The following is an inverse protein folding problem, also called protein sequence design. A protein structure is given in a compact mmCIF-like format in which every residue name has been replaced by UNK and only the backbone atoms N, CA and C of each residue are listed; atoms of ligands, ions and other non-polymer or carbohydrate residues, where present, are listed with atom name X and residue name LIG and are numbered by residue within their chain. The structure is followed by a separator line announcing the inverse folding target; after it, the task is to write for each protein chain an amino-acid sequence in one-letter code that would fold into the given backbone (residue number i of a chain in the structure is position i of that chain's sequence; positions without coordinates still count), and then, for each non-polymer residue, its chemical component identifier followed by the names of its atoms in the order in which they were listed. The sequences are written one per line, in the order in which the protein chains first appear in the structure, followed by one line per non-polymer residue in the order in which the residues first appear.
data_IF_173813044759
#
_entry.id   IF_173813044759
#
_cell.length_a   1.000
_cell.length_b   1.000
_cell.length_c   1.000
_cell.angle_alpha   90.00
_cell.angle_beta   90.00
_cell.angle_gamma   90.00
#
_symmetry.space_group_name_H-M   'P 1'
#
loop_
_entity.id
_entity.type
_entity.pdbx_description
1 polymer ?
#
# COMPACT_ATOMS: atom_id res chain seq x y z
N UNK A 1 -5.34 -17.82 -25.66
CA UNK A 1 -6.53 -17.54 -24.33
C UNK A 1 -6.19 -16.91 -23.06
N UNK A 2 -5.27 -16.05 -22.73
CA UNK A 2 -4.32 -15.77 -21.32
C UNK A 2 -4.84 -14.37 -21.73
N UNK A 3 -5.12 -13.58 -21.89
CA UNK A 3 -5.29 -12.20 -21.81
C UNK A 3 -7.02 -11.99 -21.26
N UNK A 4 -7.41 -12.90 -21.26
CA UNK A 4 -8.93 -12.51 -20.67
C UNK A 4 -8.87 -13.24 -19.25
N UNK A 5 -8.11 -14.31 -18.75
CA UNK A 5 -7.91 -14.71 -17.19
C UNK A 5 -7.22 -13.79 -16.57
N UNK A 6 -6.57 -12.93 -17.37
CA UNK A 6 -5.77 -11.42 -16.05
C UNK A 6 -6.20 -10.61 -15.93
N UNK A 7 -6.72 -9.96 -16.85
CA UNK A 7 -8.32 -8.81 -17.11
C UNK A 7 -9.10 -9.60 -15.66
N UNK A 8 -9.72 -10.84 -15.11
CA UNK A 8 -10.73 -11.06 -14.73
C UNK A 8 -10.27 -10.98 -13.34
N UNK A 9 -9.09 -11.37 -13.15
CA UNK A 9 -8.54 -11.63 -11.39
C UNK A 9 -7.72 -9.96 -10.94
N UNK A 10 -7.36 -9.47 -12.11
CA UNK A 10 -7.39 -8.02 -11.63
C UNK A 10 -8.67 -6.97 -11.30
N UNK A 11 -9.97 -7.37 -11.97
CA UNK A 11 -10.47 -6.53 -12.02
C UNK A 11 -11.20 -6.65 -10.59
N UNK A 12 -11.19 -8.58 -10.14
CA UNK A 12 -11.99 -8.88 -8.95
C UNK A 12 -10.91 -8.40 -7.56
N UNK A 13 -9.76 -8.28 -7.97
CA UNK A 13 -8.92 -8.18 -6.77
C UNK A 13 -8.90 -6.84 -6.63
N UNK A 14 -8.50 -5.84 -7.68
CA UNK A 14 -8.69 -4.70 -7.51
C UNK A 14 -9.35 -3.08 -8.16
N UNK A 15 -10.83 -3.98 -8.46
CA UNK A 15 -11.69 -2.75 -8.43
C UNK A 15 -12.22 -2.36 -7.98
N UNK A 16 -12.38 -2.59 -6.59
CA UNK A 16 -13.01 -1.53 -5.67
C UNK A 16 -11.85 0.04 -5.44
N UNK A 17 -10.96 -0.20 -5.77
CA UNK A 17 -9.89 0.76 -5.47
C UNK A 17 -9.92 1.50 -6.92
N UNK A 18 -9.77 0.62 -7.79
CA UNK A 18 -10.08 1.40 -9.36
C UNK A 18 -11.47 2.32 -9.35
N UNK A 19 -12.23 2.03 -8.82
CA UNK A 19 -14.08 2.50 -8.89
C UNK A 19 -13.66 3.61 -8.05
N UNK A 20 -12.95 3.60 -6.64
CA UNK A 20 -12.86 4.52 -6.26
C UNK A 20 -12.26 5.81 -6.64
N UNK A 21 -10.99 5.21 -7.52
CA UNK A 21 -9.90 6.58 -7.60
C UNK A 21 -10.67 6.97 -8.94
N UNK A 22 -11.50 6.46 -9.64
CA UNK A 22 -11.99 7.12 -10.97
C UNK A 22 -13.37 8.00 -10.45
N UNK A 23 -13.88 7.75 -9.43
CA UNK A 23 -15.07 8.70 -8.87
C UNK A 23 -14.38 9.86 -7.84
N UNK A 24 -13.28 9.69 -8.24
CA UNK A 24 -12.48 10.89 -6.70
C UNK A 24 -12.81 10.64 -5.27
N UNK A 25 -12.85 9.66 -5.01
CA UNK A 25 -13.59 8.99 -3.43
C UNK A 25 -12.68 8.28 -2.35
N UNK A 26 -12.85 8.93 -1.38
CA UNK A 26 -12.11 8.09 -0.10
C UNK A 26 -12.56 6.35 -0.23
N UNK A 27 -11.60 5.45 0.07
CA UNK A 27 -11.99 4.30 0.64
C UNK A 27 -12.12 3.93 1.76
N UNK A 28 -12.58 2.71 2.05
CA UNK A 28 -13.23 2.70 3.72
C UNK A 28 -13.55 3.47 4.18
N UNK A 29 -14.19 2.86 5.42
CA UNK A 29 -15.01 4.10 6.32
C UNK A 29 -14.59 4.66 7.45
N UNK A 30 -13.44 4.05 8.22
CA UNK A 30 -12.79 4.71 9.29
C UNK A 30 -12.60 6.41 9.75
N UNK A 31 -11.53 6.72 8.25
CA UNK A 31 -10.95 7.90 8.01
C UNK A 31 -10.81 8.05 6.34
N UNK A 32 -10.16 9.52 6.63
CA UNK A 32 -9.73 9.88 4.76
C UNK A 32 -7.78 9.15 4.86
N UNK A 33 -7.20 8.52 5.99
CA UNK A 33 -5.90 8.40 6.10
C UNK A 33 -5.76 7.01 4.58
N UNK A 34 -4.26 6.62 4.50
CA UNK A 34 -3.92 5.64 4.15
C UNK A 34 -4.57 4.35 5.05
N UNK A 35 -4.35 4.16 6.38
CA UNK A 35 -4.28 3.19 6.47
C UNK A 35 -6.20 2.66 6.39
N UNK A 36 -7.22 3.58 6.01
CA UNK A 36 -8.61 3.58 6.00
C UNK A 36 -8.65 2.60 4.92
N UNK A 37 -7.62 2.41 3.62
CA UNK A 37 -7.81 2.22 2.73
C UNK A 37 -7.19 0.91 2.67
N UNK A 38 -6.01 0.67 3.40
CA UNK A 38 -5.80 -0.65 3.93
C UNK A 38 -6.11 -1.45 4.56
N UNK A 39 -7.15 -1.54 5.93
CA UNK A 39 -7.49 -2.05 6.73
C UNK A 39 -8.50 -2.82 6.25
N UNK A 40 -9.85 -2.78 5.19
CA UNK A 40 -10.65 -3.86 4.14
C UNK A 40 -9.44 -4.88 3.72
N UNK A 41 -8.57 -4.46 3.75
CA UNK A 41 -7.89 -6.20 2.78
C UNK A 41 -6.63 -6.77 4.00
N UNK A 42 -6.54 -6.80 5.13
CA UNK A 42 -6.45 -7.38 6.08
C UNK A 42 -7.11 -7.85 6.95
N UNK A 43 -8.58 -8.47 6.96
CA UNK A 43 -9.15 -8.44 7.84
C UNK A 43 -8.80 -9.42 9.29
N UNK A 44 -9.57 -8.84 10.37
CA UNK A 44 -8.95 -9.27 11.75
C UNK A 44 -7.68 -8.70 12.34
N UNK A 45 -6.82 -7.74 11.61
CA UNK A 45 -5.99 -7.10 12.50
C UNK A 45 -5.55 -5.50 12.74
N UNK A 46 -5.60 -5.10 13.97
CA UNK A 46 -5.12 -3.79 13.68
C UNK A 46 -3.72 -3.60 13.72
N UNK A 47 -3.54 -2.36 13.40
CA UNK A 47 -2.21 -1.56 12.57
C UNK A 47 -1.24 -2.20 13.63
N UNK A 48 -1.51 -2.13 14.95
CA UNK A 48 -0.53 -2.67 16.18
C UNK A 48 0.16 -4.16 15.63
N UNK A 49 -0.87 -4.79 14.74
CA UNK A 49 -0.66 -5.92 14.94
C UNK A 49 -0.13 -6.52 13.39
N UNK A 50 0.12 -5.63 12.58
CA UNK A 50 0.85 -5.53 11.38
C UNK A 50 2.58 -5.63 11.79
N UNK A 51 2.86 -7.21 10.60
CA UNK A 51 4.41 -6.86 11.18
C UNK A 51 4.74 -6.99 9.88
N UNK A 52 6.69 -6.68 9.77
CA UNK A 52 7.18 -6.04 8.73
C UNK A 52 7.76 -7.20 8.08
N UNK A 53 7.00 -8.03 6.84
CA UNK A 53 7.49 -8.41 5.81
C UNK A 53 8.56 -8.64 5.35
N UNK A 54 9.14 -9.37 4.06
CA UNK A 54 9.53 -9.02 3.25
C UNK A 54 9.57 -7.45 2.31
N UNK A 55 10.94 -7.21 1.98
CA UNK A 55 10.78 -5.91 1.32
C UNK A 55 9.90 -5.61 -0.26
N UNK A 56 9.13 -5.14 -0.51
CA UNK A 56 8.98 -4.89 -1.58
C UNK A 56 9.84 -4.83 -3.21
N UNK A 57 10.64 -4.00 -3.11
CA UNK A 57 11.79 -4.37 -4.17
C UNK A 57 12.79 -5.26 -4.04
N UNK A 58 12.96 -5.22 -5.48
CA UNK A 58 13.46 -6.56 -6.29
C UNK A 58 12.47 -7.91 -5.51
N UNK A 59 11.83 -8.09 -5.03
CA UNK A 59 11.01 -9.22 -4.43
C UNK A 59 9.80 -9.51 -5.12
N UNK A 60 9.11 -10.16 -5.98
CA UNK A 60 7.95 -10.84 -6.46
C UNK A 60 7.08 -10.64 -5.07
N UNK A 61 5.98 -9.70 -5.71
CA UNK A 61 5.10 -9.54 -4.64
C UNK A 61 3.52 -10.05 -5.65
N UNK A 62 2.47 -10.58 -5.44
CA UNK A 62 1.70 -10.47 -5.75
C UNK A 62 0.74 -9.19 -5.94
N UNK A 63 0.00 -8.70 -6.43
CA UNK A 63 -0.82 -7.89 -6.82
C UNK A 63 -1.86 -7.84 -5.97
N UNK A 64 -2.21 -6.84 -5.37
CA UNK A 64 -2.97 -6.77 -4.35
C UNK A 64 -2.25 -6.87 -2.67
N UNK A 65 -1.30 -7.20 -3.01
CA UNK A 65 -0.56 -7.28 -1.33
C UNK A 65 -0.67 -6.17 -0.49
N UNK A 66 -1.23 -5.91 0.85
CA UNK A 66 -0.79 -4.47 1.47
C UNK A 66 0.43 -4.85 1.81
N UNK A 67 1.29 -3.22 1.61
CA UNK A 67 2.50 -2.95 2.03
C UNK A 67 2.72 -1.48 2.93
N UNK A 68 3.49 -1.42 3.73
CA UNK A 68 3.82 -0.46 4.15
C UNK A 68 5.35 0.01 4.60
N UNK A 69 5.50 1.34 5.11
CA UNK A 69 6.79 1.52 5.20
C UNK A 69 6.64 1.75 6.95
N UNK A 70 7.72 0.60 7.56
CA UNK A 70 7.42 0.07 8.80
C UNK A 70 8.45 1.15 9.39
N UNK A 71 8.55 1.47 10.80
CA UNK A 71 9.41 2.36 11.56
C UNK A 71 10.28 1.62 12.83
N UNK A 72 11.62 1.78 12.99
CA UNK A 72 12.31 0.89 13.69
C UNK A 72 12.13 1.49 15.29
N UNK A 73 12.01 1.22 16.36
CA UNK A 73 12.85 1.47 18.01
C UNK A 73 13.05 0.03 18.10
N UNK A 74 14.58 0.56 19.27
CA UNK A 74 14.96 -0.25 20.02
C UNK A 74 14.64 -0.71 20.80
N UNK A 75 13.08 -0.24 21.21
CA UNK A 75 12.47 -1.16 22.72
C UNK A 75 11.29 -1.67 21.68
N UNK A 76 11.46 -1.43 20.43
CA UNK A 76 9.70 -2.57 19.74
C UNK A 76 9.90 -3.15 18.59
N UNK A 77 11.24 -3.29 18.16
CA UNK A 77 11.74 -3.76 16.82
C UNK A 77 11.11 -2.75 15.27
N UNK A 78 10.59 -3.63 14.58
CA UNK A 78 10.02 -2.51 13.36
C UNK A 78 8.25 -2.79 13.62
N UNK A 79 7.64 -1.55 13.34
CA UNK A 79 6.63 -1.48 13.96
C UNK A 79 5.93 -0.38 13.03
N UNK A 80 4.63 -0.47 12.72
CA UNK A 80 4.04 0.67 12.24
C UNK A 80 2.56 1.27 12.70
N UNK A 81 2.89 2.74 13.70
CA UNK A 81 1.99 3.14 14.16
C UNK A 81 1.27 4.38 13.38
N UNK A 82 1.42 4.91 12.10
CA UNK A 82 0.39 5.45 11.23
C UNK A 82 0.81 7.03 11.89
N UNK A 83 2.42 7.14 11.99
CA UNK A 83 2.85 8.56 12.56
C UNK A 83 3.41 9.08 11.71
N UNK A 84 3.74 10.50 11.94
CA UNK A 84 4.48 11.36 10.76
C UNK A 84 5.51 10.79 10.02
N UNK A 85 5.22 10.58 8.47
CA UNK A 85 6.28 9.93 7.89
C UNK A 85 6.20 8.42 7.63
N UNK A 86 4.81 7.37 8.33
CA UNK A 86 4.33 6.12 7.65
C UNK A 86 3.50 6.21 6.88
N UNK A 87 3.58 5.26 5.80
CA UNK A 87 2.21 5.34 5.19
C UNK A 87 2.37 3.78 4.48
N UNK A 88 0.61 3.45 4.25
CA UNK A 88 0.20 2.01 3.79
C UNK A 88 -0.75 2.16 2.56
N UNK A 89 -0.24 1.33 1.60
CA UNK A 89 -0.61 1.43 0.24
C UNK A 89 -1.41 -0.39 0.02
N UNK A 90 -1.61 -0.53 -1.29
CA UNK A 90 -2.24 -1.63 -1.79
C UNK A 90 -1.39 -2.12 -3.12
N UNK A 91 -0.25 -2.83 -3.31
CA UNK A 91 0.66 -3.18 -4.40
C UNK A 91 0.02 -3.65 -5.41
N UNK A 92 0.16 -2.86 -7.04
CA UNK A 92 -0.29 -3.32 -7.67
C UNK A 92 1.10 -4.06 -8.57
N UNK A 93 2.03 -3.12 -8.70
CA UNK A 93 3.64 -3.75 -9.51
C UNK A 93 4.47 -3.30 -9.21
N UNK A 94 5.73 -3.54 -9.11
CA UNK A 94 6.91 -2.30 -9.29
C UNK A 94 7.75 -2.67 -10.96
N UNK A 95 8.80 -1.98 -11.26
CA UNK A 95 9.81 -2.04 -12.53
C UNK A 95 11.31 -1.12 -11.54
N UNK A 96 11.81 -1.03 -12.57
CA UNK A 96 13.08 -0.24 -11.92
C UNK A 96 12.84 1.35 -11.60
N UNK A 97 11.58 2.14 -12.16
CA UNK A 97 11.58 3.24 -11.66
C UNK A 97 11.02 3.39 -10.17
N UNK A 98 10.20 2.18 -9.78
CA UNK A 98 9.69 2.09 -8.16
C UNK A 98 7.86 1.26 -8.65
N UNK A 99 7.61 1.73 -7.53
CA UNK A 99 6.39 0.76 -7.26
C UNK A 99 5.27 1.22 -7.84
N UNK A 100 3.75 0.83 -8.28
CA UNK A 100 2.77 1.66 -8.08
C UNK A 100 1.71 0.64 -7.58
N UNK A 101 1.04 1.81 -6.90
CA UNK A 101 0.03 1.41 -5.80
C UNK A 101 -0.80 2.49 -6.28
N UNK A 102 -2.26 1.81 -4.90
CA UNK A 102 -3.52 2.52 -4.45
C UNK A 102 -3.09 2.61 -2.97
N UNK A 103 -3.11 4.33 -3.63
CA UNK A 103 -3.29 4.78 -1.75
C UNK A 103 -4.29 6.26 -1.46
N UNK A 104 -4.38 6.94 -0.13
CA UNK A 104 -5.36 7.84 -0.09
C UNK A 104 -4.16 8.29 1.26
N UNK A 105 -4.79 9.81 1.12
CA UNK A 105 -4.38 10.59 2.60
C UNK A 105 -5.41 11.47 2.80
N UNK A 106 -5.06 12.33 3.74
CA UNK A 106 -6.30 13.54 4.11
C UNK A 106 -6.61 14.02 3.03
N UNK A 107 -5.77 14.80 2.37
CA UNK A 107 -6.24 15.49 1.31
C UNK A 107 -6.32 14.82 -0.02
N UNK A 108 -6.07 14.45 -0.05
CA UNK A 108 -6.06 13.34 -1.36
C UNK A 108 -6.37 11.78 -1.45
N UNK A 109 -8.12 11.72 -2.24
CA UNK A 109 -8.95 10.73 -2.07
C UNK A 109 -8.08 9.68 -2.68
N UNK A 110 -8.66 8.32 -2.93
CA UNK A 110 -8.07 7.02 -3.52
C UNK A 110 -7.39 7.27 -5.16
N UNK A 111 -6.37 7.34 -5.21
CA UNK A 111 -5.81 7.07 -6.47
C UNK A 111 -4.28 6.08 -6.76
N UNK A 112 -4.26 5.82 -8.12
CA UNK A 112 -2.80 5.18 -8.28
C UNK A 112 -1.62 5.92 -8.56
N UNK A 113 -0.57 5.70 -7.51
CA UNK A 113 0.82 6.11 -8.58
C UNK A 113 1.50 5.56 -8.38
N UNK A 114 2.55 6.17 -8.60
CA UNK A 114 3.92 5.36 -8.66
C UNK A 114 5.08 6.04 -7.35
N UNK A 115 5.16 5.10 -6.75
CA UNK A 115 6.09 5.61 -5.94
C UNK A 115 7.61 5.27 -5.97
N UNK A 116 8.68 6.24 -6.59
CA UNK A 116 9.94 6.16 -7.23
C UNK A 116 10.99 5.19 -5.81
N UNK A 117 11.98 4.86 -6.37
CA UNK A 117 12.98 4.14 -5.56
C UNK A 117 13.76 5.58 -5.37
N UNK A 118 13.60 6.49 -4.92
CA UNK A 118 14.62 7.49 -4.62
C UNK A 118 14.09 7.95 -3.13
N UNK A 119 15.34 7.99 -1.93
CA UNK A 119 15.18 8.66 -0.44
C UNK A 119 15.22 10.46 -1.03
N UNK A 120 14.27 10.70 -1.54
CA UNK A 120 14.45 12.52 -1.56
C UNK A 120 13.44 13.55 -0.93
N UNK A 121 12.98 12.43 0.11
CA UNK A 121 12.48 13.07 1.49
C UNK A 121 11.63 13.01 2.66
N UNK A 122 10.57 11.66 2.11
CA UNK A 122 9.79 11.39 3.39
C UNK A 122 9.60 9.76 3.37
N UNK A 123 9.67 8.84 4.13
CA UNK A 123 9.50 7.23 3.93
C UNK A 123 8.13 6.86 3.27
N UNK A 124 7.50 8.08 2.99
CA UNK A 124 5.80 7.69 2.94
C UNK A 124 6.42 7.96 1.25
N UNK A 125 7.48 8.51 0.44
CA UNK A 125 7.59 8.71 -0.90
C UNK A 125 8.54 7.71 -1.38
N UNK A 126 9.35 7.18 -0.78
CA UNK A 126 10.26 6.30 -0.90
C UNK A 126 10.39 4.91 -0.85
N UNK A 127 10.09 4.21 -2.66
CA UNK A 127 9.57 3.09 -2.49
C UNK A 127 10.20 1.98 -1.88
N UNK A 128 12.28 2.43 -1.54
CA UNK A 128 12.85 1.67 -0.97
C UNK A 128 12.21 0.96 0.33
N UNK A 129 11.37 2.22 1.43
CA UNK A 129 11.22 1.93 2.67
C UNK A 129 9.51 1.33 2.98
N UNK A 130 9.51 0.76 1.44
CA UNK A 130 8.20 -0.42 1.30
C UNK A 130 8.41 -1.80 1.84
N UNK A 131 7.76 -2.58 3.12
CA UNK A 131 7.56 -4.06 3.09
C UNK A 131 6.02 -4.38 2.95
N UNK A 132 6.06 -5.71 3.14
CA UNK A 132 4.31 -6.17 3.03
C UNK A 132 4.21 -6.58 4.46
N UNK A 133 3.18 -6.26 4.92
CA UNK A 133 2.22 -6.31 5.77
C UNK A 133 2.18 -7.90 5.83
N UNK A 134 2.71 -8.26 7.16
CA UNK A 134 2.02 -9.74 7.58
C UNK A 134 1.51 -9.56 9.05
#
# INVERSE_FOLDING_TARGET
MVVFLVTLNYIAQLGPLEQAAQNNQWYGTESHECVALVKPWIPGKTTKQWQRGIQVKNNNIAQGTCIASFQYSASKGYFYDGSIGGHAAVFVSQDSVGITVYDQWNTQPCHKRVIRFKGDGSKSNDGNEFYVIN
#
